data_IF_607391580632
#
_entry.id   IF_607391580632
#
_cell.length_a   1.000
_cell.length_b   1.000
_cell.length_c   1.000
_cell.angle_alpha   90.00
_cell.angle_beta   90.00
_cell.angle_gamma   90.00
#
_symmetry.space_group_name_H-M   'P 1'
#
loop_
_entity.id
_entity.type
_entity.pdbx_description
1 polymer ?
#
# COMPACT_ATOMS: atom_id res chain seq x y z
N UNK A 1 7.90 19.89 -7.38
CA UNK A 1 7.82 20.20 -6.26
C UNK A 1 7.71 19.30 -5.43
N UNK A 2 8.08 18.76 -4.20
CA UNK A 2 8.44 17.34 -3.45
C UNK A 2 6.78 17.21 -2.71
N UNK A 3 6.27 16.58 -3.02
CA UNK A 3 4.89 16.19 -2.69
C UNK A 3 4.72 16.27 -1.02
N UNK A 4 4.18 17.63 -0.98
CA UNK A 4 3.54 18.10 0.57
C UNK A 4 3.75 17.30 1.49
N UNK A 5 4.40 17.55 2.68
CA UNK A 5 4.79 16.76 3.92
C UNK A 5 3.55 15.76 3.92
N UNK A 6 2.10 16.40 3.93
CA UNK A 6 0.82 15.81 4.24
C UNK A 6 0.77 14.66 3.31
N UNK A 7 1.08 14.75 1.79
CA UNK A 7 0.60 13.79 1.05
C UNK A 7 1.38 12.19 1.75
N UNK A 8 2.57 12.50 2.16
CA UNK A 8 3.23 12.11 2.93
C UNK A 8 2.88 10.96 3.51
N UNK A 9 2.19 11.70 4.42
CA UNK A 9 1.23 11.17 5.28
C UNK A 9 0.12 9.86 5.13
N UNK A 10 -0.53 9.97 3.74
CA UNK A 10 -1.83 9.69 3.53
C UNK A 10 -1.53 8.17 3.44
N UNK A 11 -0.55 7.64 3.43
CA UNK A 11 -0.18 6.20 3.10
C UNK A 11 0.15 5.18 4.51
N UNK A 12 0.69 5.85 5.08
CA UNK A 12 0.53 5.54 6.93
C UNK A 12 -0.66 5.70 7.34
N UNK A 13 -1.28 6.51 7.38
CA UNK A 13 -2.84 6.33 7.53
C UNK A 13 -3.99 5.89 7.29
N UNK A 14 -3.62 5.44 5.46
CA UNK A 14 -4.67 4.49 4.98
C UNK A 14 -4.00 3.10 5.73
N UNK A 15 -2.94 2.84 6.16
CA UNK A 15 -2.27 1.81 7.09
C UNK A 15 -2.96 1.15 8.31
N UNK A 16 -2.91 2.51 8.80
CA UNK A 16 -3.84 2.45 10.20
C UNK A 16 -5.18 2.50 10.06
N UNK A 17 -6.24 3.55 8.89
CA UNK A 17 -7.43 2.95 8.25
C UNK A 17 -7.65 1.17 8.65
N UNK A 18 -6.93 0.96 7.65
CA UNK A 18 -7.37 -0.75 7.15
C UNK A 18 -6.83 -1.60 8.34
N UNK A 19 -5.96 -1.31 9.21
CA UNK A 19 -5.45 -1.73 10.03
C UNK A 19 -6.82 -2.55 11.54
N UNK A 20 -7.79 -0.83 11.28
CA UNK A 20 -8.80 -1.09 12.07
C UNK A 20 -10.02 -1.48 11.36
N UNK A 21 -10.07 -1.72 10.03
CA UNK A 21 -11.30 -2.24 9.70
C UNK A 21 -11.04 -3.62 8.89
N UNK A 22 -11.40 -4.72 9.54
CA UNK A 22 -11.15 -6.06 9.10
C UNK A 22 -11.77 -6.55 7.93
N UNK A 23 -13.18 -5.79 7.64
CA UNK A 23 -13.86 -6.07 6.38
C UNK A 23 -12.80 -5.88 5.03
N UNK A 24 -12.33 -4.48 5.10
CA UNK A 24 -11.06 -4.26 4.43
C UNK A 24 -10.01 -4.60 4.33
N UNK A 25 -9.48 -5.54 5.14
CA UNK A 25 -8.36 -6.28 5.21
C UNK A 25 -8.82 -7.47 4.28
N UNK A 26 -9.95 -8.63 4.83
CA UNK A 26 -10.82 -9.67 3.98
C UNK A 26 -10.94 -9.32 2.52
N UNK A 27 -11.36 -8.40 2.11
CA UNK A 27 -11.35 -7.68 0.72
C UNK A 27 -9.91 -8.03 0.02
N UNK A 28 -8.99 -7.32 0.67
CA UNK A 28 -7.60 -7.30 0.39
C UNK A 28 -7.46 -8.49 0.06
N UNK A 29 -7.30 -9.28 0.63
CA UNK A 29 -6.57 -10.95 0.85
C UNK A 29 -7.96 -11.86 -0.12
N UNK A 30 -8.61 -11.36 -0.64
CA UNK A 30 -9.24 -12.04 -1.93
C UNK A 30 -9.05 -11.40 -2.84
N UNK A 31 -8.76 -9.98 -2.98
CA UNK A 31 -8.86 -9.29 -4.24
C UNK A 31 -7.30 -10.19 -4.93
N UNK A 32 -7.76 -10.19 -6.77
CA UNK A 32 -6.88 -10.67 -7.40
C UNK A 32 -6.15 -10.48 -8.79
N UNK A 33 -6.76 -8.62 -9.18
CA UNK A 33 -7.09 -8.02 -9.96
C UNK A 33 -6.52 -6.32 -9.44
N UNK A 34 -6.32 -5.28 -10.14
CA UNK A 34 -6.11 -3.74 -9.78
C UNK A 34 -6.79 -2.90 -10.55
N UNK A 35 -8.39 -3.52 -10.86
CA UNK A 35 -9.79 -2.31 -10.42
C UNK A 35 -10.63 -2.83 -9.17
N UNK A 36 -10.35 -4.32 -8.68
CA UNK A 36 -10.73 -4.48 -7.25
C UNK A 36 -10.23 -3.71 -6.16
N UNK A 37 -8.65 -3.57 -6.50
CA UNK A 37 -7.79 -3.07 -5.57
C UNK A 37 -8.26 -1.53 -5.59
N UNK A 38 -8.33 -1.00 -6.86
CA UNK A 38 -8.22 0.62 -6.74
C UNK A 38 -9.44 0.93 -5.96
N UNK A 39 -10.82 -0.11 -6.32
CA UNK A 39 -12.03 0.51 -5.38
C UNK A 39 -11.77 0.59 -3.77
N UNK A 40 -10.80 -0.73 -3.68
CA UNK A 40 -10.87 -0.81 -1.85
C UNK A 40 -10.08 0.36 -1.75
N UNK A 41 -9.02 0.68 -2.46
CA UNK A 41 -8.20 2.17 -2.01
C UNK A 41 -9.06 3.35 -2.03
N UNK A 42 -9.32 3.48 -3.35
CA UNK A 42 -10.45 4.53 -3.06
C UNK A 42 -11.50 4.56 -1.90
N UNK A 43 -12.13 3.50 -1.35
CA UNK A 43 -13.05 4.04 -0.57
C UNK A 43 -13.00 4.18 1.10
N UNK A 44 -11.25 3.45 0.70
CA UNK A 44 -10.75 4.07 1.97
C UNK A 44 -9.64 5.44 2.27
N UNK A 45 -9.38 5.58 1.46
CA UNK A 45 -8.71 6.78 1.21
C UNK A 45 -8.47 7.42 -0.44
N UNK A 46 -9.09 8.24 -1.34
CA UNK A 46 -9.02 8.79 -2.02
C UNK A 46 -8.05 9.65 -2.79
N UNK A 47 -7.64 9.95 -1.39
CA UNK A 47 -5.75 10.54 -1.84
C UNK A 47 -5.08 9.44 -2.88
N UNK A 48 -4.69 8.57 -2.48
CA UNK A 48 -3.99 7.28 -3.06
C UNK A 48 -4.60 7.11 -4.30
N UNK A 49 -3.52 7.62 -5.63
CA UNK A 49 -3.71 7.48 -6.76
C UNK A 49 -3.30 6.15 -7.67
N UNK A 50 -1.89 6.04 -7.13
CA UNK A 50 -1.44 4.72 -7.88
C UNK A 50 -1.21 3.62 -6.95
N UNK A 51 -1.27 2.50 -8.22
CA UNK A 51 -1.54 0.90 -7.66
C UNK A 51 -0.99 0.07 -8.56
N UNK A 52 0.07 -0.95 -8.24
CA UNK A 52 0.27 -1.97 -9.15
C UNK A 52 -0.50 -3.79 -8.91
N UNK A 53 -0.20 -4.59 -9.34
CA UNK A 53 0.15 -5.80 -8.65
C UNK A 53 1.86 -6.03 -9.27
N UNK A 54 2.13 -6.34 -8.24
CA UNK A 54 3.84 -7.06 -7.96
C UNK A 54 3.82 -8.67 -7.92
N UNK A 55 4.71 -9.33 -8.47
CA UNK A 55 5.17 -10.40 -7.92
C UNK A 55 5.86 -10.55 -6.49
N UNK A 56 5.43 -11.82 -6.00
CA UNK A 56 5.78 -11.99 -4.92
C UNK A 56 7.40 -11.64 -4.18
N UNK A 57 8.14 -11.90 -5.41
CA UNK A 57 9.85 -11.42 -5.49
C UNK A 57 10.28 -10.10 -5.54
N UNK A 58 9.12 -9.02 -6.07
CA UNK A 58 9.84 -7.78 -6.08
C UNK A 58 8.81 -7.27 -4.32
N UNK A 59 7.74 -7.65 -4.08
CA UNK A 59 7.07 -7.71 -2.91
C UNK A 59 8.50 -8.08 -1.81
N UNK A 60 8.94 -9.00 -1.68
CA UNK A 60 9.81 -9.58 -0.47
C UNK A 60 10.93 -9.13 -0.96
N UNK A 61 11.99 -8.29 -2.42
CA UNK A 61 12.90 -7.81 -2.32
C UNK A 61 13.22 -6.74 -1.33
N UNK A 62 14.87 -7.34 -0.53
CA UNK A 62 15.23 -5.86 0.39
C UNK A 62 14.96 -4.58 -0.37
N UNK A 63 14.29 -4.20 0.69
CA UNK A 63 13.86 -2.70 0.70
C UNK A 63 15.48 -1.04 0.23
N UNK A 64 15.82 -0.33 -0.35
CA UNK A 64 16.37 0.20 -0.38
C UNK A 64 16.77 1.37 0.96
N UNK A 65 15.41 2.04 1.53
CA UNK A 65 15.12 2.75 2.24
C UNK A 65 13.97 1.99 2.76
N UNK A 66 13.55 1.59 3.90
CA UNK A 66 12.35 0.68 4.62
C UNK A 66 11.98 2.07 5.57
N UNK A 67 10.79 2.85 5.17
CA UNK A 67 10.36 4.01 5.82
C UNK A 67 9.46 3.08 7.54
N UNK A 68 9.04 2.12 6.93
CA UNK A 68 8.05 1.44 8.23
C UNK A 68 7.76 0.08 7.47
N UNK A 69 7.33 -0.72 8.81
CA UNK A 69 6.35 -1.97 8.34
C UNK A 69 6.48 -2.92 9.50
N UNK A 70 5.41 -3.48 9.05
CA UNK A 70 4.38 -4.41 10.04
C UNK A 70 3.34 -5.81 9.47
N UNK A 71 2.34 -5.93 10.31
CA UNK A 71 1.54 -7.08 9.77
C UNK A 71 0.27 -6.73 10.43
N UNK A 72 -1.07 -6.45 9.53
CA UNK A 72 -1.89 -6.18 9.90
C UNK A 72 -2.80 -7.82 10.56
N UNK A 73 -3.72 -7.29 11.13
CA UNK A 73 -4.33 -8.86 11.91
C UNK A 73 -4.98 -9.84 11.27
N UNK A 74 -5.38 -9.75 9.87
CA UNK A 74 -5.55 -10.44 9.11
C UNK A 74 -3.93 -11.38 7.99
N UNK A 75 -3.31 -11.32 8.87
CA UNK A 75 -1.64 -11.90 8.57
C UNK A 75 -1.57 -11.22 7.15
N UNK A 76 -1.33 -10.07 6.65
CA UNK A 76 -1.21 -9.05 5.73
C UNK A 76 0.07 -8.34 5.76
N UNK A 77 1.27 -8.83 5.75
CA UNK A 77 2.68 -8.03 5.97
C UNK A 77 2.65 -6.70 5.01
N UNK A 78 3.02 -5.89 5.40
CA UNK A 78 3.51 -4.36 4.69
C UNK A 78 3.88 -3.91 4.70
N UNK A 79 4.41 -2.85 3.68
CA UNK A 79 6.06 -2.21 3.82
C UNK A 79 5.49 -1.58 3.43
N UNK A 80 6.09 -0.02 3.99
CA UNK A 80 6.01 1.47 3.74
C UNK A 80 7.49 1.60 3.67
N UNK A 81 7.62 1.64 1.95
CA UNK A 81 9.31 1.74 1.05
C UNK A 81 9.44 3.28 0.31
N UNK A 82 10.73 3.78 0.49
CA UNK A 82 10.97 5.20 -0.04
C UNK A 82 12.27 4.57 -1.05
N UNK A 83 11.59 5.37 -2.60
CA UNK A 83 12.46 5.25 -3.54
C UNK A 83 13.18 6.34 -3.35
N UNK A 84 14.58 6.25 -3.75
CA UNK A 84 15.34 7.04 -3.65
C UNK A 84 15.42 8.47 -4.48
N UNK A 85 14.36 9.27 -4.67
CA UNK A 85 14.60 10.67 -5.43
C UNK A 85 12.84 10.31 -6.36
N UNK A 86 12.53 9.16 -5.54
CA UNK A 86 11.19 8.98 -6.14
C UNK A 86 9.81 8.70 -4.92
N UNK A 87 8.58 8.23 -5.26
CA UNK A 87 7.82 8.68 -4.25
C UNK A 87 7.50 7.17 -3.32
N UNK A 88 6.86 7.78 -2.20
CA UNK A 88 6.69 6.39 -0.88
C UNK A 88 5.87 5.66 -1.74
N UNK A 89 6.30 4.15 -1.53
CA UNK A 89 5.37 2.89 -1.79
C UNK A 89 5.02 2.62 -0.95
N UNK A 90 3.86 2.34 -0.55
CA UNK A 90 3.04 0.83 0.59
C UNK A 90 2.77 -0.16 -0.76
N UNK A 91 3.58 -1.48 0.01
CA UNK A 91 3.49 -2.41 -0.46
C UNK A 91 2.69 -3.80 0.37
N UNK A 92 1.97 -5.01 0.04
CA UNK A 92 1.03 -4.97 0.71
C UNK A 92 1.19 -6.43 0.30
N UNK A 93 1.79 -7.71 1.04
CA UNK A 93 1.34 -8.79 0.90
C UNK A 93 0.03 -9.38 1.16
N UNK A 94 -1.27 -9.31 0.19
CA UNK A 94 -1.94 -10.24 0.55
C UNK A 94 -2.01 -11.72 -0.01
N UNK A 95 -2.93 -12.94 0.44
CA UNK A 95 -2.83 -14.20 0.28
C UNK A 95 -3.17 -14.49 -0.64
N UNK A 96 -3.86 -13.92 -1.78
CA UNK A 96 -4.01 -14.29 -3.37
C UNK A 96 -3.31 -13.59 -4.23
N UNK A 97 -2.75 -12.55 -3.87
CA UNK A 97 -1.96 -11.15 -4.85
C UNK A 97 -0.81 -10.36 -3.74
N UNK A 98 -0.10 -9.60 -4.69
CA UNK A 98 0.65 -8.77 -4.07
C UNK A 98 0.31 -7.40 -4.78
N UNK A 99 0.70 -6.22 -3.81
CA UNK A 99 0.25 -5.03 -4.45
C UNK A 99 1.46 -3.78 -4.17
N UNK A 100 1.65 -2.73 -5.03
CA UNK A 100 2.15 -1.94 -4.57
C UNK A 100 1.15 -0.72 -4.80
N UNK A 101 1.11 0.21 -3.73
CA UNK A 101 -0.11 1.73 -3.74
C UNK A 101 1.27 3.05 -3.44
N UNK A 102 1.28 3.64 -4.31
CA UNK A 102 1.72 4.96 -3.91
C UNK A 102 0.99 6.79 -4.32
N UNK A 103 1.22 7.45 -4.23
CA UNK A 103 0.55 8.54 -4.61
C UNK A 103 1.67 9.30 -5.50
N UNK A 104 0.45 9.21 -7.17
CA UNK A 104 1.50 10.05 -8.06
C UNK A 104 1.81 11.66 -7.99
N UNK A 105 3.02 12.07 -7.89
CA UNK A 105 3.02 13.38 -7.95
C UNK A 105 2.65 14.30 -9.28
N UNK A 106 1.51 14.63 -8.98
CA UNK A 106 0.95 15.60 -9.83
C UNK A 106 1.93 16.98 -10.28
#
# INVERSE_FOLDING_TARGET
MPASAEVEKALPRFVDLVNNDQATQDQLNLTTDLETLRRIVQSVDASLTGSALIPLEQATRAPKILVDSGVMDQEIPWRLLRCTGGPLVLQLICSKANFAIWIESC
#
